data_IF_818619204223
#
_entry.id   IF_818619204223
#
_cell.length_a   1.000
_cell.length_b   1.000
_cell.length_c   1.000
_cell.angle_alpha   90.00
_cell.angle_beta   90.00
_cell.angle_gamma   90.00
#
_symmetry.space_group_name_H-M   'P 1'
#
loop_
_entity.id
_entity.type
_entity.pdbx_description
1 polymer ?
#
# COMPACT_ATOMS: atom_id res chain seq x y z
N UNK A 1 -13.70 -16.55 -8.18
CA UNK A 1 -13.22 -15.59 -7.71
C UNK A 1 -13.94 -15.10 -6.55
N UNK A 2 -13.17 -15.11 -5.19
CA UNK A 2 -14.18 -14.81 -4.27
C UNK A 2 -13.15 -13.79 -3.65
N UNK A 3 -14.18 -12.40 -3.36
CA UNK A 3 -13.19 -11.46 -2.94
C UNK A 3 -13.57 -11.02 -1.48
N UNK A 4 -12.38 -10.58 -0.67
CA UNK A 4 -12.56 -10.91 0.57
C UNK A 4 -13.40 -9.07 0.81
N UNK A 5 -14.17 -9.04 1.57
CA UNK A 5 -15.32 -7.94 1.48
C UNK A 5 -14.91 -7.18 3.09
N UNK A 6 -13.83 -7.56 3.95
CA UNK A 6 -13.87 -7.21 5.24
C UNK A 6 -12.50 -6.05 4.65
N UNK A 7 -11.84 -5.45 5.81
CA UNK A 7 -11.24 -4.59 6.04
C UNK A 7 -10.03 -5.82 5.56
N UNK A 8 -9.08 -4.45 4.50
CA UNK A 8 -7.68 -4.86 4.03
C UNK A 8 -6.67 -4.04 5.00
N UNK A 9 -5.83 -4.66 4.97
CA UNK A 9 -4.41 -3.80 5.23
C UNK A 9 -3.29 -4.29 3.92
N UNK A 10 -2.78 -3.35 3.78
CA UNK A 10 -1.72 -3.29 2.57
C UNK A 10 -0.57 -2.49 3.64
N UNK A 11 0.64 -3.65 3.33
CA UNK A 11 2.17 -3.08 3.75
C UNK A 11 2.64 -2.80 1.98
N UNK A 12 2.86 -1.54 1.99
CA UNK A 12 4.10 -1.21 0.73
C UNK A 12 5.51 -0.94 1.09
N UNK A 13 6.49 -1.43 0.47
CA UNK A 13 7.81 -1.04 0.51
C UNK A 13 8.28 -0.42 -0.57
N UNK A 14 8.28 1.15 -0.56
CA UNK A 14 8.67 2.06 -1.85
C UNK A 14 10.28 2.01 -2.31
N UNK A 15 10.70 1.69 -3.41
CA UNK A 15 12.15 1.59 -3.50
C UNK A 15 12.24 3.08 -4.89
N UNK A 16 13.27 2.97 -4.98
CA UNK A 16 13.72 3.76 -5.88
C UNK A 16 12.80 4.01 -7.43
N UNK A 17 12.71 2.86 -7.73
CA UNK A 17 12.39 2.98 -9.11
C UNK A 17 10.79 1.58 -9.38
N UNK A 18 11.03 0.47 -8.40
CA UNK A 18 9.88 -0.18 -8.35
C UNK A 18 9.36 -0.15 -6.62
N UNK A 19 7.87 -0.58 -6.18
CA UNK A 19 7.43 -0.38 -4.90
C UNK A 19 6.60 -2.24 -4.94
N UNK A 20 6.65 -2.72 -3.60
CA UNK A 20 6.36 -4.11 -3.44
C UNK A 20 5.12 -3.58 -2.74
N UNK A 21 4.14 -4.42 -2.97
CA UNK A 21 2.58 -4.38 -2.34
C UNK A 21 2.33 -5.29 -2.25
N UNK A 22 1.96 -5.74 -0.62
CA UNK A 22 1.43 -6.62 -0.16
C UNK A 22 -0.30 -6.26 0.18
N UNK A 23 -1.17 -6.81 0.25
CA UNK A 23 -2.67 -6.83 0.11
C UNK A 23 -3.06 -8.28 1.32
N UNK A 24 -3.32 -7.78 2.61
CA UNK A 24 -3.85 -8.41 3.37
C UNK A 24 -5.17 -8.38 4.19
N UNK A 25 -5.71 -9.52 4.77
CA UNK A 25 -7.17 -9.57 5.45
C UNK A 25 -6.79 -9.36 7.01
N UNK A 26 -7.56 -8.79 7.76
CA UNK A 26 -7.26 -8.36 9.18
C UNK A 26 -6.39 -9.57 10.10
N UNK A 27 -6.13 -10.70 9.41
CA UNK A 27 -6.03 -12.22 9.94
C UNK A 27 -5.02 -12.36 9.42
N UNK A 28 -4.23 -11.17 8.24
CA UNK A 28 -2.69 -11.25 7.78
C UNK A 28 -2.74 -12.46 6.76
N UNK A 29 -3.99 -13.08 6.00
CA UNK A 29 -3.52 -13.77 4.92
C UNK A 29 -3.33 -13.17 4.38
N UNK A 30 -2.64 -13.03 3.13
CA UNK A 30 -2.33 -12.65 2.12
C UNK A 30 -2.84 -12.64 0.81
N UNK A 31 -3.68 -11.86 0.33
CA UNK A 31 -4.48 -11.63 -0.48
C UNK A 31 -3.79 -11.34 -2.08
N UNK A 32 -2.58 -10.48 -2.01
CA UNK A 32 -1.89 -10.47 -3.07
C UNK A 32 -0.55 -10.04 -2.97
N UNK A 33 0.69 -10.06 -3.33
CA UNK A 33 1.85 -9.51 -3.27
C UNK A 33 2.50 -8.79 -4.95
N UNK A 34 2.69 -7.72 -5.12
CA UNK A 34 2.95 -7.35 -6.05
C UNK A 34 3.81 -6.50 -6.60
N UNK A 35 4.93 -6.66 -7.49
CA UNK A 35 5.90 -5.32 -7.58
C UNK A 35 5.31 -4.49 -8.79
N UNK A 36 5.44 -3.36 -8.61
CA UNK A 36 4.93 -2.62 -9.67
C UNK A 36 6.27 -1.42 -10.08
N UNK A 37 6.14 -0.47 -10.82
CA UNK A 37 7.13 0.21 -11.72
C UNK A 37 6.18 1.31 -10.88
N UNK A 38 6.79 2.47 -10.24
CA UNK A 38 7.08 3.63 -9.46
C UNK A 38 6.02 4.60 -10.40
N UNK A 39 4.39 4.33 -10.40
CA UNK A 39 3.71 4.70 -11.08
C UNK A 39 2.34 5.41 -10.51
N UNK A 40 1.72 6.40 -10.80
CA UNK A 40 0.47 6.87 -9.95
C UNK A 40 -0.80 5.77 -10.20
N UNK A 41 -0.90 5.59 -11.39
CA UNK A 41 -2.16 4.89 -11.86
C UNK A 41 -1.74 3.18 -12.28
N UNK A 42 -0.36 2.59 -11.68
CA UNK A 42 -0.45 1.40 -11.48
C UNK A 42 -0.39 1.10 -10.04
N UNK A 43 0.04 1.89 -8.74
CA UNK A 43 -0.42 2.16 -7.58
C UNK A 43 -2.02 2.16 -7.47
N UNK A 44 -2.59 3.42 -8.05
CA UNK A 44 -4.55 2.88 -7.88
C UNK A 44 -5.11 1.82 -8.18
N UNK A 45 -4.52 0.74 -9.42
CA UNK A 45 -4.80 -0.37 -9.68
C UNK A 45 -4.78 -0.96 -8.55
N UNK A 46 -3.89 -0.96 -7.89
CA UNK A 46 -3.75 -2.28 -6.83
C UNK A 46 -4.60 -1.63 -6.10
N UNK A 47 -4.25 -0.76 -5.59
CA UNK A 47 -5.32 -0.26 -4.49
C UNK A 47 -6.71 -0.05 -4.64
N UNK A 48 -7.39 -0.14 -5.95
CA UNK A 48 -8.82 -0.34 -6.27
C UNK A 48 -9.30 -1.93 -5.61
N UNK A 49 -8.19 -2.41 -5.07
CA UNK A 49 -9.30 -4.05 -5.31
C UNK A 49 -8.61 -4.13 -3.40
N UNK A 50 -8.14 -3.28 -2.76
CA UNK A 50 -7.88 -2.89 -1.65
C UNK A 50 -9.34 -2.60 -0.80
N UNK A 51 -10.39 -2.23 -1.46
CA UNK A 51 -11.78 -2.01 -1.04
C UNK A 51 -11.51 -0.36 -0.29
N UNK A 52 -12.44 0.07 0.32
CA UNK A 52 -12.69 1.49 0.56
C UNK A 52 -11.77 1.54 1.78
N UNK A 53 -11.55 2.77 2.23
CA UNK A 53 -10.05 2.79 3.48
C UNK A 53 -9.52 1.71 3.97
N UNK A 54 -8.59 1.31 3.04
CA UNK A 54 -7.49 0.11 3.41
C UNK A 54 -6.76 1.04 4.87
N UNK A 55 -6.16 -0.02 5.27
CA UNK A 55 -5.20 0.58 6.77
C UNK A 55 -4.05 0.60 5.62
N UNK A 56 -2.59 1.57 5.35
CA UNK A 56 -1.93 1.19 4.95
C UNK A 56 -0.65 1.56 5.44
N UNK A 57 0.27 0.69 5.40
CA UNK A 57 1.77 0.92 6.23
C UNK A 57 3.07 1.19 4.97
N UNK A 58 3.41 2.50 4.69
CA UNK A 58 4.24 2.96 3.63
C UNK A 58 5.67 3.04 4.82
N UNK A 59 6.57 1.82 4.16
CA UNK A 59 7.96 2.11 4.34
C UNK A 59 9.01 2.35 3.19
N UNK A 60 9.71 3.80 3.53
CA UNK A 60 10.63 4.30 1.90
C UNK A 60 11.50 5.44 2.81
N UNK A 61 12.55 5.46 2.22
CA UNK A 61 13.71 6.19 2.84
C UNK A 61 13.45 7.77 1.99
N UNK A 62 13.13 7.59 0.97
CA UNK A 62 13.14 8.69 -0.21
C UNK A 62 12.07 8.73 -0.95
N UNK A 63 11.57 10.13 -1.73
CA UNK A 63 10.73 9.89 -2.95
C UNK A 63 9.17 9.36 -2.38
N UNK A 64 8.71 9.62 -1.07
CA UNK A 64 7.59 9.08 -0.88
C UNK A 64 6.36 9.67 -1.18
N UNK A 65 6.63 11.49 -1.19
CA UNK A 65 5.53 12.07 -1.12
C UNK A 65 4.10 11.93 -2.90
N UNK A 66 4.57 11.76 -3.45
CA UNK A 66 4.03 11.00 -4.60
C UNK A 66 2.90 9.94 -4.26
N UNK A 67 3.36 8.80 -3.78
CA UNK A 67 2.58 7.38 -3.16
C UNK A 67 1.81 8.26 -2.05
N UNK A 68 1.96 8.65 -1.22
CA UNK A 68 1.14 8.98 0.26
C UNK A 68 -0.15 10.13 -0.55
N UNK A 69 0.35 11.01 -1.40
CA UNK A 69 -0.70 11.61 -1.72
C UNK A 69 -1.70 10.77 -2.84
N UNK A 70 -1.46 10.10 -3.54
CA UNK A 70 -1.89 9.29 -4.55
C UNK A 70 -2.89 8.18 -3.63
N UNK A 71 -2.24 7.85 -2.74
CA UNK A 71 -3.36 6.67 -1.43
C UNK A 71 -4.29 6.96 -0.67
N UNK A 72 -3.88 8.75 -0.39
CA UNK A 72 -4.99 9.46 0.49
C UNK A 72 -6.16 9.68 -0.91
N UNK A 73 -5.99 10.35 -1.43
CA UNK A 73 -6.60 10.17 -2.78
C UNK A 73 -7.52 9.82 -3.16
N UNK A 74 -7.13 8.21 -2.77
CA UNK A 74 -7.66 7.03 -3.12
C UNK A 74 -8.17 6.46 -1.56
N UNK A 75 -8.37 7.26 -0.65
CA UNK A 75 -9.08 7.35 0.66
C UNK A 75 -8.80 6.01 1.23
N UNK A 76 -7.24 5.73 1.30
CA UNK A 76 -6.57 4.93 2.43
C UNK A 76 -5.94 5.54 3.61
N UNK A 77 -5.85 5.43 4.61
CA UNK A 77 -5.54 5.52 5.82
C UNK A 77 -3.94 4.89 6.02
N UNK A 78 -3.49 6.34 5.54
CA UNK A 78 -1.69 5.85 5.49
C UNK A 78 -0.80 6.37 6.82
N UNK A 79 -0.35 5.40 7.25
CA UNK A 79 0.54 5.52 8.10
C UNK A 79 1.96 5.31 7.45
N UNK A 80 2.93 5.77 8.06
CA UNK A 80 4.01 6.18 7.42
C UNK A 80 5.24 5.47 8.30
N UNK A 81 6.08 4.36 7.97
CA UNK A 81 6.87 3.54 9.01
C UNK A 81 8.13 4.35 8.39
N UNK A 82 9.02 4.45 9.20
CA UNK A 82 10.41 5.12 9.11
C UNK A 82 11.40 3.94 9.87
N UNK A 83 12.12 3.50 8.45
CA UNK A 83 13.11 2.72 8.40
C UNK A 83 14.08 2.72 9.80
N UNK A 84 14.04 3.72 10.26
CA UNK A 84 15.37 4.52 10.83
C UNK A 84 14.41 4.54 12.38
N UNK A 85 13.61 4.52 12.48
CA UNK A 85 12.50 4.89 13.59
C UNK A 85 12.59 4.69 14.12
N UNK A 86 12.84 4.54 14.85
CA UNK A 86 12.57 4.84 15.52
C UNK A 86 12.49 4.61 16.62
N UNK A 87 12.97 5.09 16.94
CA UNK A 87 12.58 5.22 18.13
C UNK A 87 12.42 5.23 18.45
#
# INVERSE_FOLDING_TARGET
MESYAGKQFVGIDLHRRRTVIVRTTEAGEVLEAVRIVNDVQRLASVMARAGQCPEVVLEATYGWYWAVDALQAGGANVHLAHPLGVK
#
